data_IF_691233521170
#
_entry.id   IF_691233521170
#
_cell.length_a   1.000
_cell.length_b   1.000
_cell.length_c   1.000
_cell.angle_alpha   90.00
_cell.angle_beta   90.00
_cell.angle_gamma   90.00
#
_symmetry.space_group_name_H-M   'P 1'
#
loop_
_entity.id
_entity.type
_entity.pdbx_description
1 polymer ?
#
# COMPACT_ATOMS: atom_id res chain seq x y z
N UNK A 1 11.31 -10.71 13.90
CA UNK A 1 10.58 -9.68 13.14
C UNK A 1 10.33 -10.40 11.64
N UNK A 2 8.49 -10.46 11.82
CA UNK A 2 7.54 -10.36 10.92
C UNK A 2 8.30 -10.70 9.44
N UNK A 3 8.28 -11.58 8.52
CA UNK A 3 8.90 -11.82 7.16
C UNK A 3 7.25 -11.53 6.16
N UNK A 4 7.26 -10.51 5.70
CA UNK A 4 6.30 -10.07 4.85
C UNK A 4 5.97 -10.65 3.45
N UNK A 5 7.08 -11.19 2.84
CA UNK A 5 7.09 -11.73 1.49
C UNK A 5 6.15 -13.55 1.29
N UNK A 6 5.93 -13.95 2.61
CA UNK A 6 4.75 -14.83 2.92
C UNK A 6 3.48 -14.14 3.32
N UNK A 7 2.64 -15.07 3.24
CA UNK A 7 1.08 -14.75 4.15
C UNK A 7 1.48 -15.02 5.38
N UNK A 8 0.95 -14.27 5.98
CA UNK A 8 1.83 -13.70 7.70
C UNK A 8 0.40 -14.20 8.10
N UNK A 9 0.18 -15.39 9.57
CA UNK A 9 -0.71 -15.14 10.30
C UNK A 9 -1.30 -14.04 10.98
N UNK A 10 -2.15 -13.64 11.10
CA UNK A 10 -2.70 -12.20 11.91
C UNK A 10 -2.85 -12.47 13.30
N UNK A 11 -3.15 -12.15 14.07
CA UNK A 11 -3.60 -12.24 15.38
C UNK A 11 -4.24 -11.06 16.05
N UNK A 12 -3.52 -9.92 15.48
CA UNK A 12 -5.13 -9.20 15.71
C UNK A 12 -4.85 -7.85 14.28
N UNK A 13 -5.81 -7.18 13.84
CA UNK A 13 -5.80 -6.02 12.59
C UNK A 13 -5.88 -5.33 13.30
N UNK A 14 -5.23 -3.79 13.18
CA UNK A 14 -5.36 -2.48 13.07
C UNK A 14 -6.23 -1.49 12.46
N UNK A 15 -6.62 -0.70 12.96
CA UNK A 15 -7.44 0.39 12.32
C UNK A 15 -6.68 0.87 10.90
N UNK A 16 -5.41 1.27 11.16
CA UNK A 16 -4.65 1.65 9.96
C UNK A 16 -3.61 1.22 9.51
N UNK A 17 -3.03 0.73 8.31
CA UNK A 17 -1.64 0.42 7.90
C UNK A 17 -0.89 1.44 7.34
N UNK A 18 0.24 1.27 7.51
CA UNK A 18 1.17 2.38 7.03
C UNK A 18 2.59 1.89 6.47
N UNK A 19 2.39 2.07 5.15
CA UNK A 19 4.24 1.35 4.60
C UNK A 19 4.56 2.04 3.41
N UNK A 20 5.86 2.60 3.76
CA UNK A 20 6.26 3.72 3.13
C UNK A 20 7.50 3.22 2.21
N UNK A 21 8.17 2.65 1.01
CA UNK A 21 9.30 2.69 0.14
C UNK A 21 9.73 1.05 0.61
N UNK A 22 8.57 0.44 0.57
CA UNK A 22 8.71 -1.18 1.49
C UNK A 22 8.87 -2.40 -0.33
N UNK A 23 7.87 -2.43 -0.98
CA UNK A 23 6.90 -3.29 -1.48
C UNK A 23 8.15 -3.35 -2.98
N UNK A 24 8.04 -2.49 -3.27
CA UNK A 24 9.84 -2.62 -4.72
C UNK A 24 10.90 -3.09 -3.84
N UNK A 25 11.04 -3.24 -2.84
CA UNK A 25 12.01 -4.00 -2.54
C UNK A 25 12.01 -5.61 -2.72
N UNK A 26 10.90 -6.12 -2.65
CA UNK A 26 10.37 -7.50 -2.67
C UNK A 26 9.97 -8.19 -4.18
N UNK A 27 10.73 -9.26 -4.55
CA UNK A 27 10.56 -9.76 -6.02
C UNK A 27 9.26 -9.77 -6.54
N UNK A 28 8.76 -9.80 -7.88
CA UNK A 28 7.33 -9.37 -8.44
C UNK A 28 6.67 -10.75 -7.61
N UNK A 29 7.22 -12.00 -7.49
CA UNK A 29 6.45 -13.04 -7.00
C UNK A 29 5.76 -13.07 -5.56
N UNK A 30 6.56 -12.34 -4.86
CA UNK A 30 5.78 -11.74 -3.45
C UNK A 30 5.23 -11.08 -3.23
N UNK A 31 5.12 -9.87 -4.39
CA UNK A 31 3.73 -8.84 -4.35
C UNK A 31 2.66 -9.23 -4.03
N UNK A 32 1.83 -10.11 -4.18
CA UNK A 32 0.74 -10.28 -4.05
C UNK A 32 0.58 -11.01 -2.04
N UNK A 33 1.84 -11.87 -1.69
CA UNK A 33 1.39 -12.15 -0.14
C UNK A 33 2.08 -10.66 0.40
N UNK A 34 2.67 -9.88 0.17
CA UNK A 34 3.07 -8.54 0.58
C UNK A 34 1.53 -7.81 0.51
N UNK A 35 0.76 -7.45 -0.39
CA UNK A 35 -0.48 -6.90 -0.36
C UNK A 35 -1.22 -7.42 0.62
N UNK A 36 -1.44 -9.07 -0.02
CA UNK A 36 -2.50 -9.90 1.19
C UNK A 36 -2.56 -9.49 2.81
N UNK A 37 -0.95 -9.52 3.37
CA UNK A 37 -0.67 -9.15 4.53
C UNK A 37 -1.16 -7.97 4.84
N UNK A 38 -1.02 -6.94 4.44
CA UNK A 38 -1.35 -5.52 4.52
C UNK A 38 -3.13 -5.12 4.82
N UNK A 39 -3.69 -5.96 3.64
CA UNK A 39 -5.10 -6.15 4.10
C UNK A 39 -5.24 -6.57 5.20
N UNK A 40 -4.54 -7.70 5.56
CA UNK A 40 -5.62 -8.73 6.47
C UNK A 40 -4.68 -8.14 8.01
N UNK A 41 -4.18 -7.44 8.17
CA UNK A 41 -3.80 -6.21 9.49
C UNK A 41 -4.24 -5.35 8.98
N UNK A 42 -5.31 -5.26 8.46
CA UNK A 42 -6.13 -3.24 8.13
C UNK A 42 -7.67 -3.91 8.39
N UNK A 43 -8.23 -3.30 9.11
CA UNK A 43 -9.69 -2.57 9.17
C UNK A 43 -10.55 -1.57 8.55
N UNK A 44 -9.86 -0.51 8.53
CA UNK A 44 -10.20 0.81 8.23
C UNK A 44 -9.64 1.87 6.99
N UNK A 45 -8.23 1.61 7.02
CA UNK A 45 -7.27 2.35 5.98
C UNK A 45 -6.15 2.04 5.58
N UNK A 46 -5.65 2.36 4.81
CA UNK A 46 -3.50 2.01 4.71
C UNK A 46 -3.28 3.56 3.67
N UNK A 47 -1.78 3.79 4.07
CA UNK A 47 -1.04 4.67 3.42
C UNK A 47 0.01 3.82 3.40
N UNK A 48 -0.04 4.27 1.48
CA UNK A 48 1.00 3.09 1.50
C UNK A 48 2.06 4.40 0.60
N UNK A 49 3.07 3.86 0.33
CA UNK A 49 4.39 4.63 -0.87
C UNK A 49 4.86 3.11 -1.52
N UNK A 50 5.13 3.41 -2.72
CA UNK A 50 6.45 2.68 -3.47
C UNK A 50 7.19 3.22 -4.51
N UNK A 51 7.90 2.93 -4.63
CA UNK A 51 8.85 3.48 -5.94
C UNK A 51 8.39 3.46 -7.46
N UNK A 52 8.41 4.49 -8.48
CA UNK A 52 7.48 4.74 -9.48
C UNK A 52 8.69 4.01 -10.03
N UNK A 53 8.65 3.37 -11.57
CA UNK A 53 9.42 3.05 -12.32
C UNK A 53 10.34 3.51 -13.08
N UNK A 54 11.97 3.28 -13.09
CA UNK A 54 12.96 4.13 -13.01
C UNK A 54 13.21 5.21 -11.71
N UNK A 55 12.54 5.14 -10.65
CA UNK A 55 13.17 5.80 -9.85
C UNK A 55 14.18 5.50 -9.44
N UNK A 56 14.88 3.95 -8.88
CA UNK A 56 16.44 3.46 -9.04
C UNK A 56 16.33 3.83 -7.14
N UNK A 57 17.07 2.78 -6.42
CA UNK A 57 16.86 3.00 -5.56
C UNK A 57 18.21 1.57 -5.14
N UNK A 58 18.58 1.62 -3.62
CA UNK A 58 19.18 0.25 -3.51
C UNK A 58 18.29 -0.80 -3.23
N UNK A 59 18.71 -1.69 -4.05
CA UNK A 59 18.00 -3.24 -3.87
C UNK A 59 16.07 -2.96 -4.12
N UNK A 60 15.85 -2.05 -5.29
CA UNK A 60 14.36 -1.87 -5.80
C UNK A 60 14.66 -3.13 -7.05
N UNK A 61 14.01 -3.90 -6.89
CA UNK A 61 13.22 -5.36 -8.12
C UNK A 61 12.27 -5.09 -8.44
N UNK A 62 11.39 -4.28 -7.78
CA UNK A 62 9.60 -4.45 -8.41
C UNK A 62 9.26 -3.21 -8.21
N UNK A 63 9.74 -1.47 -9.03
CA UNK A 63 9.45 -0.27 -8.96
C UNK A 63 7.77 -0.92 -9.96
N UNK A 64 6.79 0.24 -9.66
CA UNK A 64 5.79 -0.20 -10.12
C UNK A 64 5.05 1.41 -10.18
N UNK A 65 3.88 1.89 -11.21
CA UNK A 65 3.40 2.95 -11.53
C UNK A 65 2.26 3.03 -10.65
N UNK A 66 1.73 3.86 -9.72
CA UNK A 66 0.29 4.26 -8.77
C UNK A 66 -0.41 3.76 -9.22
N UNK A 67 -0.93 3.64 -10.74
CA UNK A 67 -2.04 3.32 -11.14
C UNK A 67 -2.37 1.47 -10.90
N UNK A 68 -1.21 0.89 -11.36
CA UNK A 68 -1.05 -0.38 -11.21
C UNK A 68 -1.33 -1.06 -9.41
N UNK A 69 -0.41 0.01 -8.46
CA UNK A 69 -0.48 -0.39 -6.97
C UNK A 69 -2.10 0.28 -6.62
N UNK A 70 -2.82 1.24 -7.17
CA UNK A 70 -4.24 1.53 -6.62
C UNK A 70 -4.88 0.46 -7.16
N UNK A 71 -5.20 0.30 -8.33
CA UNK A 71 -5.41 -1.18 -9.00
C UNK A 71 -6.09 -2.17 -7.74
N UNK A 72 -4.41 -2.89 -7.83
CA UNK A 72 -4.37 -3.75 -7.29
C UNK A 72 -4.93 -4.03 -5.54
N UNK A 73 -4.83 -2.42 -5.06
CA UNK A 73 -5.22 -2.51 -3.60
C UNK A 73 -6.77 -2.42 -3.78
N UNK A 74 -7.12 -1.24 -4.80
CA UNK A 74 -8.94 -1.21 -4.88
C UNK A 74 -9.70 -2.99 -5.45
N UNK A 75 -8.86 -4.02 -5.72
CA UNK A 75 -9.65 -4.81 -5.75
C UNK A 75 -9.80 -5.91 -5.08
N UNK A 76 -9.25 -5.66 -3.58
CA UNK A 76 -9.17 -5.67 -2.26
C UNK A 76 -10.34 -5.18 -1.33
N UNK A 77 -11.22 -4.72 -2.21
CA UNK A 77 -12.08 -4.07 -1.23
C UNK A 77 -11.98 -2.76 -0.59
N UNK A 78 -11.15 -1.88 -1.36
CA UNK A 78 -10.45 -0.39 -1.12
C UNK A 78 -11.29 0.60 -1.80
N UNK A 79 -11.22 2.18 -1.67
CA UNK A 79 -11.37 3.56 -2.56
C UNK A 79 -10.06 4.22 -1.98
N UNK A 80 -9.44 4.72 -3.11
CA UNK A 80 -8.71 5.55 -3.08
C UNK A 80 -8.95 7.04 -2.45
N UNK A 81 -8.37 7.29 -1.31
CA UNK A 81 -9.13 8.59 -0.62
C UNK A 81 -7.57 9.91 -1.37
N UNK A 82 -8.44 10.66 -2.36
CA UNK A 82 -7.47 11.33 -3.32
C UNK A 82 -7.09 12.51 -2.47
N UNK A 83 -8.46 13.04 -1.96
CA UNK A 83 -7.87 14.02 -0.60
C UNK A 83 -7.10 13.97 0.11
N UNK A 84 -6.82 12.79 0.93
CA UNK A 84 -6.05 12.43 1.65
C UNK A 84 -4.55 12.28 0.97
N UNK A 85 -4.86 11.97 -0.01
CA UNK A 85 -3.44 11.30 -0.99
C UNK A 85 -2.78 12.96 -1.25
N UNK A 86 -3.50 13.76 -1.64
CA UNK A 86 -2.96 15.09 -1.86
C UNK A 86 -2.50 15.95 -1.13
N UNK A 87 -3.76 15.67 0.22
CA UNK A 87 -2.44 16.36 1.22
C UNK A 87 -1.50 16.40 2.13
N UNK A 88 -1.42 14.40 2.14
CA UNK A 88 -0.21 14.24 2.84
C UNK A 88 1.00 14.42 1.19
N UNK A 89 0.40 13.94 0.10
CA UNK A 89 1.74 14.17 -0.99
C UNK A 89 2.31 16.39 -0.55
N UNK A 90 1.38 17.01 -0.23
CA UNK A 90 1.85 18.53 -0.32
C UNK A 90 2.23 18.92 1.17
N UNK A 91 2.29 17.95 2.20
CA UNK A 91 2.87 18.31 3.53
C UNK A 91 4.05 17.36 3.42
N UNK A 92 4.64 16.26 2.49
CA UNK A 92 5.69 15.42 2.32
C UNK A 92 7.08 16.63 1.51
N UNK A 93 8.08 16.32 2.50
CA UNK A 93 9.43 17.18 2.30
C UNK A 93 9.98 16.15 1.22
N UNK A 94 9.65 15.52 1.17
CA UNK A 94 10.93 14.52 0.22
C UNK A 94 10.07 14.46 -0.74
N UNK A 95 10.88 14.87 -2.13
CA UNK A 95 10.06 14.83 -3.66
C UNK A 95 9.55 13.10 -4.26
N UNK A 96 9.95 12.40 -3.96
CA UNK A 96 9.32 11.20 -4.31
C UNK A 96 8.05 10.89 -3.54
N UNK A 97 7.82 10.97 -2.29
CA UNK A 97 6.83 10.53 -1.69
C UNK A 97 5.58 11.95 -1.99
N UNK A 98 6.04 13.23 -2.75
CA UNK A 98 5.08 13.73 -3.07
C UNK A 98 4.02 13.38 -4.55
N UNK A 99 4.97 11.93 -4.92
CA UNK A 99 4.50 11.27 -6.06
C UNK A 99 3.99 9.81 -6.12
N UNK A 100 4.64 9.20 -4.92
CA UNK A 100 4.42 8.02 -4.57
C UNK A 100 3.22 7.84 -3.39
N UNK A 101 3.17 8.77 -2.87
CA UNK A 101 2.37 8.78 -1.94
C UNK A 101 0.76 7.98 -1.94
N UNK A 102 0.10 6.93 -1.24
CA UNK A 102 -1.38 7.10 -2.10
C UNK A 102 -1.99 6.65 -0.33
N UNK A 103 -3.41 7.27 -0.35
CA UNK A 103 -4.16 6.46 0.64
C UNK A 103 -5.14 5.90 0.11
N UNK A 104 -5.69 4.81 0.98
CA UNK A 104 -6.93 4.05 0.74
C UNK A 104 -7.96 4.00 2.35
N UNK A 105 -9.24 3.88 1.68
CA UNK A 105 -10.14 3.71 2.90
C UNK A 105 -10.81 2.28 2.19
N UNK A 106 -11.01 0.97 3.82
CA UNK A 106 -11.55 0.01 3.22
C UNK A 106 -13.04 0.20 3.43
N UNK A 107 -13.83 -0.31 1.76
CA UNK A 107 -14.75 -0.45 1.91
C UNK A 107 -15.63 -1.21 3.07
N UNK A 108 -16.64 -0.41 4.45
CA UNK A 108 -17.29 -1.54 4.96
C UNK A 108 -18.06 -2.17 4.02
N UNK A 109 -18.52 -3.53 4.07
CA UNK A 109 -19.58 -4.29 3.20
C UNK A 109 -20.85 -3.93 4.29
N UNK A 110 -21.46 -2.98 3.54
CA UNK A 110 -23.27 -2.72 4.51
C UNK A 110 -23.70 -4.13 4.26
N UNK A 111 -23.93 -4.76 5.44
CA UNK A 111 -24.77 -6.16 5.26
C UNK A 111 -25.66 -5.52 4.34
N UNK A 112 -26.69 -6.38 3.18
CA UNK A 112 -27.59 -5.37 2.62
C UNK A 112 -28.92 -6.45 4.16
N UNK A 113 -29.62 -5.68 4.25
CA UNK A 113 -30.51 -5.81 4.86
C UNK A 113 -32.07 -5.36 4.28
#
# INVERSE_FOLDING_TARGET
>A
VLDLSVVADVATPYDWVLSLEVGEHLPKEHEAAFIENLHRHNVRGMVLSWALVGQGGTGHVNEQDNDYIKATVCAKGYVNDVLAEEALRTAAKFAYFKRTVMVFRKQTQTECY
#
